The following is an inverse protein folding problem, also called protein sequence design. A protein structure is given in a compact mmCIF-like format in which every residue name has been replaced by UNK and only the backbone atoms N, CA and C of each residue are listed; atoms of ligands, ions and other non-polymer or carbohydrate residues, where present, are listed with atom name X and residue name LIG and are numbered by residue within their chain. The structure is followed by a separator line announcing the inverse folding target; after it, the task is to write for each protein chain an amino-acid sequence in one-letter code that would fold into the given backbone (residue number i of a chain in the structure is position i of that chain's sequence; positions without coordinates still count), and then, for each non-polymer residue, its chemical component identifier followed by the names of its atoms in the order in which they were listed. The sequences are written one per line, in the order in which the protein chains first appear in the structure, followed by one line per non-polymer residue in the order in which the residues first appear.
data_IF_627250833190
#
_entry.id   IF_627250833190
#
_cell.length_a   1.000
_cell.length_b   1.000
_cell.length_c   1.000
_cell.angle_alpha   90.00
_cell.angle_beta   90.00
_cell.angle_gamma   90.00
#
_symmetry.space_group_name_H-M   'P 1'
#
loop_
_entity.id
_entity.type
_entity.pdbx_description
1 polymer ?
#
# COMPACT_ATOMS: atom_id res chain seq x y z
N UNK A 1 23.43 -13.26 27.73
CA UNK A 1 22.83 -12.68 26.96
C UNK A 1 23.68 -12.01 26.00
N UNK A 2 23.83 -12.79 24.64
CA UNK A 2 24.90 -12.51 23.51
C UNK A 2 24.39 -10.77 22.36
N UNK A 3 24.85 -9.80 23.11
CA UNK A 3 24.71 -8.70 22.04
C UNK A 3 24.63 -8.82 20.43
N UNK A 4 23.83 -9.60 19.89
CA UNK A 4 24.18 -9.54 18.53
C UNK A 4 23.49 -8.38 17.56
N UNK A 5 24.92 -7.60 17.78
CA UNK A 5 24.86 -6.45 16.69
C UNK A 5 24.41 -6.80 15.27
N UNK A 6 23.06 -6.77 15.21
CA UNK A 6 22.54 -6.78 13.77
C UNK A 6 23.39 -5.97 12.37
N UNK A 7 24.02 -6.12 11.60
CA UNK A 7 24.73 -5.23 10.78
C UNK A 7 23.55 -4.55 9.98
N UNK A 8 23.84 -3.21 9.74
CA UNK A 8 22.37 -2.52 9.49
C UNK A 8 22.78 -2.55 7.77
N UNK A 9 21.88 -2.77 6.91
CA UNK A 9 21.53 -3.20 5.20
C UNK A 9 21.06 -1.48 4.80
N UNK A 10 21.80 -1.30 3.59
CA UNK A 10 21.08 -0.40 3.15
C UNK A 10 20.85 -0.11 1.46
N UNK A 11 20.08 -1.46 1.67
CA UNK A 11 19.41 -1.66 0.12
C UNK A 11 18.07 -1.28 0.44
N UNK A 12 17.81 -0.31 -0.83
CA UNK A 12 16.35 0.29 -0.32
C UNK A 12 15.12 -0.53 -1.16
N UNK A 13 14.03 -1.37 -0.62
CA UNK A 13 13.28 -2.09 -1.00
C UNK A 13 11.96 -1.41 -1.18
N UNK A 14 11.41 -1.11 -2.08
CA UNK A 14 10.02 -0.91 -2.52
C UNK A 14 9.24 -1.78 -2.90
N UNK A 15 8.21 -1.93 -1.99
CA UNK A 15 6.90 -2.63 -2.26
C UNK A 15 5.73 -2.59 -2.87
N UNK A 16 5.57 -2.71 -3.92
CA UNK A 16 4.02 -2.63 -4.75
C UNK A 16 3.02 -3.27 -4.26
N UNK A 17 1.76 -2.90 -3.89
CA UNK A 17 0.84 -3.57 -3.66
C UNK A 17 -0.14 -3.20 -4.20
N UNK A 18 -0.54 -4.00 -5.65
CA UNK A 18 -1.32 -3.97 -7.22
C UNK A 18 -2.93 -3.76 -6.74
N UNK A 19 -3.10 -3.55 -5.56
CA UNK A 19 -4.79 -3.57 -5.27
C UNK A 19 -5.40 -3.08 -5.98
N UNK A 20 -7.09 -3.67 -5.71
CA UNK A 20 -7.89 -3.31 -6.48
C UNK A 20 -8.90 -1.97 -5.53
N UNK A 21 -8.94 -1.01 -6.30
CA UNK A 21 -9.40 0.33 -5.96
C UNK A 21 -10.77 -0.11 -4.84
N UNK A 22 -10.33 0.45 -3.17
CA UNK A 22 -11.06 0.67 -2.03
C UNK A 22 -11.43 -1.05 -1.46
N UNK A 23 -10.53 -1.85 -2.09
CA UNK A 23 -10.37 -3.06 -1.58
C UNK A 23 -9.40 -3.10 -0.14
N UNK A 24 -10.13 -2.48 0.79
CA UNK A 24 -9.29 -1.75 2.16
C UNK A 24 -8.81 -2.96 2.76
N UNK A 25 -8.51 -4.72 2.24
CA UNK A 25 -7.70 -5.27 3.00
C UNK A 25 -6.45 -4.90 3.15
N UNK A 26 -5.72 -4.78 4.64
CA UNK A 26 -4.60 -4.59 4.68
C UNK A 26 -3.34 -5.56 3.93
N UNK A 27 -2.32 -5.31 3.50
CA UNK A 27 -1.31 -6.15 2.76
C UNK A 27 -0.79 -6.68 3.84
N UNK A 28 -1.31 -7.88 4.35
CA UNK A 28 -0.77 -8.57 5.73
C UNK A 28 0.60 -9.43 5.41
N UNK A 29 0.81 -9.83 4.23
CA UNK A 29 1.85 -10.72 3.81
C UNK A 29 2.93 -9.51 3.83
N UNK A 30 2.63 -8.65 2.71
CA UNK A 30 3.53 -7.32 2.95
C UNK A 30 4.30 -6.40 4.35
N UNK A 31 3.23 -6.64 5.12
CA UNK A 31 3.24 -5.76 6.94
C UNK A 31 4.44 -7.55 7.12
N UNK A 32 3.84 -8.86 7.13
CA UNK A 32 4.98 -9.57 7.86
C UNK A 32 6.59 -9.67 7.73
N UNK A 33 6.48 -9.57 5.98
CA UNK A 33 7.69 -9.59 5.22
C UNK A 33 8.51 -8.02 5.53
N UNK A 34 7.89 -7.12 5.72
CA UNK A 34 8.71 -6.22 6.21
C UNK A 34 9.33 -5.97 7.39
N UNK A 35 8.57 -6.61 8.64
CA UNK A 35 8.83 -7.21 9.86
C UNK A 35 10.28 -7.90 9.56
N UNK A 36 9.97 -8.60 9.28
CA UNK A 36 11.26 -9.37 9.48
C UNK A 36 12.34 -9.59 8.80
N UNK A 37 12.48 -8.31 7.44
CA UNK A 37 13.11 -7.39 6.90
C UNK A 37 14.12 -6.35 7.79
N UNK A 38 13.18 -5.86 8.57
CA UNK A 38 13.49 -4.42 9.93
C UNK A 38 14.27 -5.72 11.14
N UNK A 39 13.85 -6.95 11.03
CA UNK A 39 14.46 -7.56 12.03
C UNK A 39 15.63 -8.11 11.55
N UNK A 40 16.40 -8.35 10.40
CA UNK A 40 17.45 -8.56 9.95
C UNK A 40 18.07 -7.50 9.59
N UNK A 41 18.08 -5.94 9.86
CA UNK A 41 18.90 -4.81 9.87
C UNK A 41 18.47 -3.94 8.12
N UNK A 42 17.73 -4.44 7.81
CA UNK A 42 16.58 -3.59 6.61
C UNK A 42 16.30 -2.32 6.61
N UNK A 43 16.91 -1.13 6.83
CA UNK A 43 16.27 0.16 7.21
C UNK A 43 15.37 0.99 6.23
N UNK A 44 16.13 0.53 4.83
CA UNK A 44 15.37 1.26 3.71
C UNK A 44 14.03 0.49 3.15
N UNK A 45 12.99 0.56 3.68
CA UNK A 45 11.80 -0.17 3.25
C UNK A 45 10.73 0.88 3.34
N UNK A 46 10.07 0.71 2.05
CA UNK A 46 8.99 1.87 1.55
C UNK A 46 7.89 0.96 0.71
N UNK A 47 6.15 1.05 0.50
CA UNK A 47 5.38 0.53 0.02
C UNK A 47 5.12 1.71 -0.62
N UNK A 48 4.28 1.26 -2.15
CA UNK A 48 3.44 1.79 -3.14
C UNK A 48 2.11 1.29 -2.54
N UNK A 49 1.10 1.87 -1.99
CA UNK A 49 -0.07 1.18 -2.35
C UNK A 49 -1.11 1.59 -3.17
N UNK A 50 -1.92 0.78 -3.81
CA UNK A 50 -2.70 1.38 -4.93
C UNK A 50 -4.15 1.26 -4.58
N UNK A 51 -4.38 0.78 -3.23
CA UNK A 51 -5.69 1.14 -2.73
C UNK A 51 -6.79 1.85 -2.60
N UNK A 52 -6.08 3.03 -2.54
CA UNK A 52 -6.38 4.95 -2.84
C UNK A 52 -6.40 5.63 -3.78
N UNK A 53 -6.33 4.89 -4.70
CA UNK A 53 -6.15 5.69 -5.93
C UNK A 53 -8.00 5.77 -6.56
N UNK A 54 -7.94 6.70 -7.03
CA UNK A 54 -9.17 7.22 -7.69
C UNK A 54 -9.94 6.12 -9.25
N UNK A 55 -10.87 5.18 -9.41
CA UNK A 55 -10.76 4.50 -10.46
C UNK A 55 -12.13 5.29 -11.03
N UNK A 56 -11.96 5.18 -12.31
CA UNK A 56 -13.18 5.82 -13.14
C UNK A 56 -14.24 4.59 -13.22
N UNK A 57 -13.93 3.54 -12.59
CA UNK A 57 -14.86 2.50 -12.16
C UNK A 57 -15.23 2.05 -10.91
N UNK A 58 -16.40 1.89 -10.92
CA UNK A 58 -16.89 1.33 -9.32
C UNK A 58 -16.24 0.45 -8.69
N UNK A 59 -15.50 0.74 -7.29
CA UNK A 59 -15.17 -0.85 -6.49
C UNK A 59 -16.21 -1.36 -6.26
N UNK A 60 -15.61 -2.49 -5.89
CA UNK A 60 -16.06 -4.32 -6.05
C UNK A 60 -17.27 -3.42 -4.47
N UNK A 61 -17.37 -2.94 -3.57
CA UNK A 61 -18.42 -2.72 -2.61
C UNK A 61 -19.17 -1.66 -3.13
N UNK A 62 -19.23 -0.45 -4.23
CA UNK A 62 -20.37 0.15 -4.59
C UNK A 62 -21.36 -1.34 -5.62
N UNK A 63 -20.49 -1.80 -6.37
CA UNK A 63 -21.27 -2.52 -6.89
C UNK A 63 -21.91 -3.96 -6.19
N UNK A 64 -21.53 -4.18 -4.99
CA UNK A 64 -22.45 -4.70 -4.06
C UNK A 64 -23.48 -3.62 -3.46
N UNK A 65 -23.45 -2.78 -3.41
CA UNK A 65 -24.40 -1.73 -3.01
C UNK A 65 -25.52 -1.69 -4.03
N UNK A 66 -25.18 -1.41 -5.36
CA UNK A 66 -26.55 -1.88 -6.48
C UNK A 66 -26.79 -2.50 -6.45
N UNK A 67 -26.21 -3.70 -6.50
CA UNK A 67 -26.67 -5.07 -5.95
C UNK A 67 -27.16 -5.41 -4.99
N UNK A 68 -28.23 -4.50 -4.41
CA UNK A 68 -28.55 -4.33 -2.65
C UNK A 68 -27.73 -5.49 -1.64
N UNK A 69 -26.70 -5.74 -1.76
CA UNK A 69 -26.04 -7.12 -0.73
C UNK A 69 -25.31 -6.07 0.34
N UNK A 70 -25.22 -4.93 0.39
CA UNK A 70 -24.37 -3.71 0.86
C UNK A 70 -25.35 -2.48 1.14
N UNK A 71 -25.18 -2.34 2.55
CA UNK A 71 -26.11 -1.00 2.90
C UNK A 71 -25.00 0.33 2.35
N UNK A 72 -25.53 1.66 1.98
CA UNK A 72 -24.73 2.18 1.48
C UNK A 72 -24.07 3.04 2.09
N UNK A 73 -22.70 3.35 1.56
CA UNK A 73 -21.93 3.91 2.39
C UNK A 73 -21.16 5.12 2.14
N UNK A 74 -20.40 6.38 2.85
CA UNK A 74 -19.63 7.18 2.41
C UNK A 74 -18.00 7.31 3.11
N UNK A 75 -16.94 7.09 2.33
CA UNK A 75 -15.93 7.07 2.68
C UNK A 75 -15.09 8.40 3.33
N UNK A 76 -16.05 9.68 2.81
CA UNK A 76 -15.44 10.74 3.67
C UNK A 76 -15.85 10.34 4.78
N UNK A 77 -17.31 10.15 5.36
CA UNK A 77 -17.20 10.19 6.96
C UNK A 77 -16.45 9.23 7.95
N UNK A 78 -15.14 8.80 7.24
CA UNK A 78 -14.39 8.15 8.01
C UNK A 78 -12.57 8.36 7.71
N UNK A 79 -13.22 9.90 7.06
CA UNK A 79 -11.29 10.53 6.88
C UNK A 79 -10.76 10.13 5.05
N UNK A 80 -11.41 8.92 4.71
CA UNK A 80 -10.88 8.33 3.32
C UNK A 80 -10.94 9.30 2.05
N UNK A 81 -9.74 9.40 1.65
CA UNK A 81 -10.12 10.66 0.73
C UNK A 81 -9.41 9.63 -0.58
N UNK A 82 -9.82 9.62 -1.83
CA UNK A 82 -8.97 9.05 -2.70
C UNK A 82 -7.94 10.31 -3.83
N UNK A 83 -6.88 9.10 -3.51
CA UNK A 83 -5.79 10.02 -4.89
C UNK A 83 -6.45 10.17 -6.12
N UNK A 84 -6.30 11.57 -6.95
CA UNK A 84 -7.29 11.84 -7.52
C UNK A 84 -5.75 12.12 -8.82
N UNK A 85 -4.57 11.92 -8.63
CA UNK A 85 -3.63 11.80 -9.45
C UNK A 85 -3.11 10.63 -10.27
N UNK A 86 -3.02 10.86 -11.54
CA UNK A 86 -2.59 9.72 -11.97
C UNK A 86 -1.87 8.50 -11.39
N UNK A 87 -1.91 7.16 -11.10
CA UNK A 87 -1.27 6.20 -10.05
C UNK A 87 0.18 5.70 -11.07
N UNK A 88 -0.30 5.81 -11.95
CA UNK A 88 1.19 5.45 -12.84
C UNK A 88 2.10 6.07 -13.11
N UNK A 89 1.82 7.53 -12.91
CA UNK A 89 2.92 8.76 -13.23
C UNK A 89 3.62 9.12 -11.48
N UNK A 90 2.50 9.11 -10.53
CA UNK A 90 3.08 8.71 -9.46
C UNK A 90 3.85 7.41 -8.61
N UNK A 91 3.72 6.50 -9.35
CA UNK A 91 4.26 5.36 -9.48
C UNK A 91 6.11 5.70 -9.90
N UNK A 92 5.99 6.11 -11.21
CA UNK A 92 7.14 6.63 -11.70
C UNK A 92 8.21 7.45 -10.77
N UNK A 93 7.02 8.53 -10.36
CA UNK A 93 8.06 9.29 -9.29
C UNK A 93 8.16 8.56 -8.45
N UNK A 94 7.73 7.89 -7.92
CA UNK A 94 7.84 7.09 -6.53
C UNK A 94 9.59 5.91 -7.09
N UNK A 95 9.23 5.41 -8.10
CA UNK A 95 10.95 4.74 -8.45
C UNK A 95 11.49 5.95 -8.59
N UNK A 96 11.53 6.95 -8.91
CA UNK A 96 12.54 7.85 -9.55
C UNK A 96 13.01 8.39 -8.28
N UNK A 97 12.25 9.14 -7.28
CA UNK A 97 12.49 9.45 -5.99
C UNK A 97 13.23 8.58 -4.91
N UNK A 98 12.74 7.21 -4.99
CA UNK A 98 13.23 6.60 -4.04
C UNK A 98 14.37 6.01 -4.35
N UNK A 99 14.45 5.46 -5.47
CA UNK A 99 15.59 4.88 -6.36
C UNK A 99 15.94 3.44 -5.51
N UNK A 100 14.98 2.43 -5.27
CA UNK A 100 15.30 1.14 -4.90
C UNK A 100 16.10 0.61 -6.00
N UNK A 101 16.66 -0.53 -5.42
CA UNK A 101 17.59 -1.48 -6.49
C UNK A 101 16.84 -2.58 -6.77
#
# INVERSE_FOLDING_TARGET
MTDTHIAEKELKILFLYPNLNMSTLVPNAISILSAVLKADGFKNIDLFDTTFYDTKEDSKDEDRVKAGQVQPFNFDERGIKLKQSDMFQDFIEKIDTYSPM
#
